data_IF_945049479228
#
_entry.id   IF_945049479228
#
_cell.length_a   1.000
_cell.length_b   1.000
_cell.length_c   1.000
_cell.angle_alpha   90.00
_cell.angle_beta   90.00
_cell.angle_gamma   90.00
#
_symmetry.space_group_name_H-M   'P 1'
#
loop_
_entity.id
_entity.type
_entity.pdbx_description
1 polymer ?
#
# COMPACT_ATOMS: atom_id res chain seq x y z
N UNK A 1 20.55 -56.10 31.50
CA UNK A 1 18.94 -55.39 31.36
C UNK A 1 18.97 -53.74 31.57
N UNK A 2 19.58 -53.14 32.59
CA UNK A 2 18.97 -51.74 32.71
C UNK A 2 20.21 -51.04 32.10
N UNK A 3 20.96 -51.25 30.89
CA UNK A 3 21.91 -50.47 30.11
C UNK A 3 20.95 -50.06 29.15
N UNK A 4 20.24 -51.13 28.79
CA UNK A 4 19.17 -51.10 27.24
C UNK A 4 18.47 -50.09 27.36
N UNK A 5 18.05 -49.84 28.88
CA UNK A 5 16.76 -48.64 28.96
C UNK A 5 17.13 -47.54 28.86
N UNK A 6 18.37 -47.19 29.18
CA UNK A 6 19.17 -45.80 29.33
C UNK A 6 19.64 -45.33 27.93
N UNK A 7 19.88 -46.20 26.86
CA UNK A 7 20.29 -45.88 25.75
C UNK A 7 18.78 -45.26 24.99
N UNK A 8 17.84 -45.97 24.96
CA UNK A 8 16.25 -45.61 24.61
C UNK A 8 15.78 -44.26 24.88
N UNK A 9 15.85 -44.52 26.22
CA UNK A 9 15.69 -43.20 26.76
C UNK A 9 16.46 -41.46 26.60
N UNK A 10 17.45 -41.75 26.16
CA UNK A 10 18.77 -40.54 25.53
C UNK A 10 18.46 -40.76 23.70
N UNK A 11 17.80 -41.71 23.56
CA UNK A 11 17.08 -41.43 21.92
C UNK A 11 16.03 -40.68 21.97
N UNK A 12 15.31 -40.66 22.74
CA UNK A 12 13.84 -40.37 22.80
C UNK A 12 13.87 -38.90 23.25
N UNK A 13 14.99 -37.89 24.03
CA UNK A 13 15.12 -37.05 24.38
C UNK A 13 16.16 -36.07 23.29
N UNK A 14 16.66 -36.59 22.54
CA UNK A 14 17.09 -35.91 21.42
C UNK A 14 16.48 -35.56 19.77
N UNK A 15 14.93 -36.48 20.40
CA UNK A 15 13.87 -35.90 18.57
C UNK A 15 12.79 -35.12 19.09
N UNK A 16 13.22 -34.59 20.99
CA UNK A 16 12.03 -33.32 21.02
C UNK A 16 12.72 -31.84 21.09
N UNK A 17 13.99 -31.77 19.97
CA UNK A 17 14.52 -30.85 20.09
C UNK A 17 13.99 -30.59 18.65
N UNK A 18 12.45 -30.31 18.14
CA UNK A 18 11.95 -29.84 17.25
C UNK A 18 12.37 -28.34 16.71
N UNK A 19 12.76 -28.75 15.68
CA UNK A 19 12.55 -27.64 14.33
C UNK A 19 11.53 -26.44 14.40
N UNK A 20 11.61 -25.56 15.22
CA UNK A 20 11.19 -24.10 14.88
C UNK A 20 12.28 -23.60 13.73
N UNK A 21 11.67 -24.39 12.73
CA UNK A 21 12.11 -23.69 11.15
C UNK A 21 12.02 -22.80 11.39
N UNK A 22 11.98 -21.50 11.53
CA UNK A 22 11.51 -19.86 11.36
C UNK A 22 11.19 -20.46 10.05
N UNK A 23 9.97 -20.30 9.64
CA UNK A 23 9.78 -20.54 8.33
C UNK A 23 9.59 -19.08 7.74
N UNK A 24 10.63 -18.86 6.95
CA UNK A 24 11.06 -17.56 6.24
C UNK A 24 9.75 -16.94 5.49
N UNK A 25 9.67 -16.26 6.11
CA UNK A 25 7.90 -15.34 5.52
C UNK A 25 8.69 -14.31 4.60
N UNK A 26 8.46 -14.28 3.51
CA UNK A 26 8.65 -13.37 2.21
C UNK A 26 7.62 -11.93 2.37
N UNK A 27 6.72 -11.98 3.27
CA UNK A 27 5.76 -11.21 3.64
C UNK A 27 5.38 -10.83 5.42
N UNK A 28 6.50 -10.34 5.89
CA UNK A 28 6.25 -9.63 6.61
C UNK A 28 5.67 -8.19 8.12
N UNK A 29 4.48 -9.23 8.35
CA UNK A 29 4.21 -8.50 9.04
C UNK A 29 4.30 -6.25 8.55
N UNK A 30 2.88 -5.91 8.58
CA UNK A 30 3.35 -4.11 8.32
C UNK A 30 3.84 -3.41 9.64
N UNK A 31 4.61 -2.72 9.49
CA UNK A 31 4.95 -2.02 10.35
C UNK A 31 3.50 -1.22 11.38
N UNK A 32 3.35 -1.47 12.48
CA UNK A 32 2.43 -0.77 13.06
C UNK A 32 2.36 0.76 13.22
N UNK A 33 1.30 1.64 12.93
CA UNK A 33 0.77 2.90 13.03
C UNK A 33 1.41 3.34 14.77
N UNK A 34 1.67 2.40 15.47
CA UNK A 34 1.38 3.47 17.07
C UNK A 34 3.56 3.12 17.02
N UNK A 35 4.39 3.13 16.09
CA UNK A 35 5.60 3.71 16.17
C UNK A 35 5.92 4.33 14.61
N UNK A 36 5.06 5.35 14.48
CA UNK A 36 5.04 6.21 13.03
C UNK A 36 6.47 7.49 13.44
N UNK A 37 7.33 6.93 12.88
CA UNK A 37 8.55 8.62 12.92
C UNK A 37 7.53 9.63 12.81
N UNK A 38 8.19 10.64 13.18
CA UNK A 38 7.78 12.07 12.94
C UNK A 38 7.99 12.59 11.47
N UNK A 39 9.12 12.10 11.21
CA UNK A 39 9.93 12.44 9.86
C UNK A 39 10.43 11.31 8.84
N UNK A 40 9.91 11.00 7.70
CA UNK A 40 10.20 9.93 6.74
C UNK A 40 11.58 10.82 5.67
N UNK A 41 12.65 10.30 5.47
CA UNK A 41 13.29 10.87 4.62
C UNK A 41 13.05 9.81 3.18
N UNK A 42 12.75 10.71 2.37
CA UNK A 42 12.64 10.45 0.76
C UNK A 42 13.60 9.31 0.16
N UNK A 43 13.50 8.18 -0.21
CA UNK A 43 14.62 7.39 -1.29
C UNK A 43 14.09 7.56 -2.55
N UNK A 44 15.07 6.87 -3.21
CA UNK A 44 15.09 6.56 -4.48
C UNK A 44 13.72 5.87 -4.99
N UNK A 45 12.83 6.41 -5.75
CA UNK A 45 11.70 5.44 -6.03
C UNK A 45 10.41 5.50 -5.27
N UNK A 46 10.14 6.60 -4.30
CA UNK A 46 9.82 6.80 -3.31
C UNK A 46 8.48 7.97 -3.87
N UNK A 47 7.30 8.03 -3.88
CA UNK A 47 6.29 8.98 -4.25
C UNK A 47 5.29 9.38 -3.11
N UNK A 48 4.55 10.28 -3.05
CA UNK A 48 4.53 11.08 -1.96
C UNK A 48 2.96 10.04 -1.74
N UNK A 49 2.44 9.54 -2.31
CA UNK A 49 1.47 8.65 -2.51
C UNK A 49 1.78 6.99 -1.13
N UNK A 50 2.84 6.85 -2.03
CA UNK A 50 3.35 5.70 -1.12
C UNK A 50 3.70 5.97 -0.01
N UNK A 51 4.84 6.97 0.13
CA UNK A 51 4.87 7.26 1.96
C UNK A 51 3.53 7.82 2.27
N UNK A 52 2.43 8.62 2.39
CA UNK A 52 1.50 8.06 2.70
C UNK A 52 0.58 7.24 3.08
N UNK A 53 0.26 6.19 1.91
CA UNK A 53 0.01 5.19 2.55
C UNK A 53 0.82 4.00 3.19
N UNK A 54 2.10 4.12 3.67
CA UNK A 54 3.13 3.51 4.06
C UNK A 54 2.72 3.82 5.70
N UNK A 55 2.20 5.17 5.66
CA UNK A 55 1.57 5.45 7.18
C UNK A 55 0.43 5.51 7.82
N UNK A 56 -0.55 5.19 6.98
CA UNK A 56 -1.90 5.58 6.91
C UNK A 56 -2.44 7.06 6.94
N UNK A 57 -2.04 7.79 5.95
CA UNK A 57 -1.83 8.91 6.81
C UNK A 57 -2.70 9.13 4.96
N UNK A 58 -3.56 10.71 4.90
CA UNK A 58 -3.68 11.34 4.17
C UNK A 58 -2.87 12.03 3.12
N UNK A 59 -2.58 11.38 2.21
CA UNK A 59 -1.40 12.31 0.62
C UNK A 59 -1.57 13.97 1.02
N UNK A 60 -2.08 14.58 0.97
CA UNK A 60 -3.43 15.81 1.05
C UNK A 60 -2.53 16.44 2.35
N UNK A 61 -3.04 15.84 3.23
CA UNK A 61 -2.74 16.25 5.03
C UNK A 61 -1.15 16.42 4.90
N UNK A 62 0.03 15.17 4.81
CA UNK A 62 1.02 15.30 4.34
C UNK A 62 1.51 16.36 3.42
N UNK A 63 0.84 16.38 2.05
CA UNK A 63 1.52 17.49 1.28
C UNK A 63 1.51 19.18 2.45
N UNK A 64 0.34 19.18 2.36
CA UNK A 64 -0.12 20.07 3.55
C UNK A 64 0.35 20.77 4.25
N UNK A 65 1.46 19.72 5.25
CA UNK A 65 1.90 19.64 6.68
C UNK A 65 3.80 19.74 5.61
N UNK A 66 3.85 19.82 4.27
CA UNK A 66 5.33 20.02 4.32
C UNK A 66 5.17 21.09 2.99
N UNK A 67 4.10 21.75 2.68
CA UNK A 67 3.99 22.79 1.63
C UNK A 67 4.71 22.29 0.37
N UNK A 68 3.79 21.31 0.19
CA UNK A 68 4.02 20.71 -0.90
C UNK A 68 2.72 20.75 -2.01
N UNK A 69 2.80 21.54 -3.11
CA UNK A 69 1.69 21.79 -3.77
C UNK A 69 1.98 20.83 -5.07
N UNK A 70 2.64 19.87 -5.64
CA UNK A 70 2.72 19.10 -6.80
C UNK A 70 3.18 17.49 -5.92
N UNK A 71 2.19 16.42 -5.65
CA UNK A 71 2.77 15.21 -4.65
C UNK A 71 3.30 14.66 -5.87
N UNK A 72 3.87 14.77 -7.14
CA UNK A 72 4.72 14.01 -8.26
C UNK A 72 5.92 14.55 -7.69
N UNK A 73 6.30 15.82 -7.04
CA UNK A 73 7.60 16.60 -7.03
C UNK A 73 8.27 16.46 -5.77
N UNK A 74 8.67 14.96 -5.41
CA UNK A 74 9.40 15.03 -4.21
C UNK A 74 10.62 14.08 -4.71
N UNK A 75 11.70 14.48 -4.07
CA UNK A 75 12.97 14.66 -4.77
C UNK A 75 14.22 13.33 -2.82
N UNK A 76 14.64 12.47 -3.76
CA UNK A 76 15.69 11.73 -2.49
C UNK A 76 16.51 12.74 -1.79
N UNK A 77 16.02 12.14 -0.56
CA UNK A 77 16.95 12.85 0.51
C UNK A 77 15.68 14.20 1.44
N UNK A 78 14.93 14.54 0.37
CA UNK A 78 13.61 15.53 1.12
C UNK A 78 13.05 14.97 2.61
N UNK A 79 12.74 15.91 3.32
CA UNK A 79 12.70 15.40 4.66
C UNK A 79 11.22 15.54 4.61
N UNK A 80 10.04 14.46 4.67
CA UNK A 80 8.95 14.50 5.04
C UNK A 80 8.07 14.77 6.28
N UNK A 81 7.86 15.52 6.90
CA UNK A 81 7.01 15.33 8.18
C UNK A 81 5.55 14.72 7.99
N UNK A 82 5.48 14.05 9.01
CA UNK A 82 4.01 12.74 8.93
C UNK A 82 3.04 13.49 9.88
N UNK A 83 3.47 14.47 10.82
CA UNK A 83 2.35 15.03 11.22
C UNK A 83 2.77 16.49 11.40
N UNK A 84 1.66 17.07 11.76
CA UNK A 84 1.13 18.97 11.44
C UNK A 84 2.35 18.91 12.67
N UNK A 85 2.68 20.40 12.12
CA UNK A 85 3.99 21.00 12.81
C UNK A 85 3.08 21.55 14.08
N UNK A 86 3.86 21.49 15.52
CA UNK A 86 2.95 22.02 16.81
C UNK A 86 3.13 23.31 16.79
N UNK A 87 1.93 23.97 16.20
CA UNK A 87 2.00 25.86 16.91
C UNK A 87 3.40 26.71 16.74
N UNK A 88 3.65 26.67 16.13
CA UNK A 88 4.54 27.79 15.10
C UNK A 88 4.52 28.14 14.35
N UNK A 89 3.96 29.64 13.92
CA UNK A 89 3.56 30.38 12.65
C UNK A 89 5.37 30.48 12.08
N UNK A 90 4.90 29.78 10.72
CA UNK A 90 6.21 30.45 9.85
C UNK A 90 7.58 30.34 9.77
N UNK A 91 7.74 29.55 9.44
CA UNK A 91 9.26 29.25 9.04
C UNK A 91 9.59 28.56 8.17
N UNK A 92 9.28 28.64 6.71
CA UNK A 92 9.36 27.27 5.65
C UNK A 92 11.24 27.24 5.80
N UNK A 93 11.90 26.19 6.14
CA UNK A 93 12.95 25.63 6.21
C UNK A 93 13.46 25.96 4.29
N UNK A 94 13.64 26.24 3.88
CA UNK A 94 14.66 27.07 2.81
C UNK A 94 15.31 25.85 2.71
N UNK A 95 14.93 24.84 1.57
CA UNK A 95 15.74 23.85 0.86
C UNK A 95 16.85 24.83 -0.27
N UNK A 96 17.94 24.84 0.04
CA UNK A 96 19.15 25.31 -1.03
C UNK A 96 18.56 24.87 -2.13
N UNK A 97 18.02 25.59 -3.36
CA UNK A 97 18.26 25.13 -4.71
C UNK A 97 18.83 24.24 -5.53
N UNK A 98 18.76 23.52 -5.84
CA UNK A 98 19.74 22.91 -7.01
C UNK A 98 20.42 23.89 -8.11
N UNK A 99 21.59 23.81 -8.44
CA UNK A 99 22.37 24.46 -9.42
C UNK A 99 21.78 24.82 -10.99
N UNK A 100 21.28 25.85 -11.01
CA UNK A 100 20.92 26.06 -12.56
C UNK A 100 21.16 25.34 -13.78
N UNK A 101 20.43 24.28 -14.26
CA UNK A 101 20.82 23.83 -15.94
C UNK A 101 19.86 25.37 -16.91
N UNK A 102 21.00 25.26 -17.69
CA UNK A 102 20.44 26.07 -18.87
C UNK A 102 19.51 25.76 -19.56
N UNK A 103 18.34 25.97 -19.88
CA UNK A 103 17.66 25.55 -20.97
C UNK A 103 16.37 26.31 -20.71
N UNK A 104 16.13 27.25 -21.77
CA UNK A 104 14.96 27.97 -22.17
C UNK A 104 13.70 27.18 -22.22
N UNK A 105 12.75 27.44 -21.40
CA UNK A 105 11.49 27.72 -22.00
C UNK A 105 10.47 29.02 -20.43
N UNK A 106 10.02 29.55 -21.24
CA UNK A 106 9.24 30.29 -19.89
C UNK A 106 8.23 29.20 -19.07
N UNK A 107 7.89 29.84 -17.77
CA UNK A 107 7.16 29.39 -17.11
C UNK A 107 5.87 30.04 -17.54
N UNK A 108 4.76 29.39 -17.92
CA UNK A 108 3.55 29.44 -18.31
C UNK A 108 2.95 29.76 -16.39
N UNK A 109 2.28 30.65 -15.80
CA UNK A 109 1.74 30.71 -14.67
C UNK A 109 0.79 30.32 -13.96
N UNK A 110 0.94 29.14 -13.69
CA UNK A 110 -0.04 28.09 -12.90
C UNK A 110 -0.57 28.50 -12.09
N UNK A 111 -1.95 29.29 -12.26
CA UNK A 111 -3.02 29.66 -10.81
C UNK A 111 -2.93 28.67 -9.68
N UNK A 112 -2.30 28.70 -8.60
CA UNK A 112 -2.15 28.20 -7.77
C UNK A 112 -3.52 27.83 -7.18
N UNK A 113 -4.28 26.60 -7.55
CA UNK A 113 -5.28 26.06 -6.75
C UNK A 113 -5.02 25.94 -5.38
N UNK A 114 -6.13 26.65 -4.30
CA UNK A 114 -6.02 26.50 -2.98
C UNK A 114 -6.24 24.77 -2.56
N UNK A 115 -5.36 24.52 -1.76
CA UNK A 115 -5.92 23.17 -1.36
C UNK A 115 -7.11 22.93 -1.21
N UNK A 116 -8.12 22.07 -1.39
CA UNK A 116 -9.67 22.32 -1.16
C UNK A 116 -9.71 21.31 -0.27
N UNK A 117 -10.33 21.91 1.25
CA UNK A 117 -10.87 20.80 2.07
C UNK A 117 -11.43 19.86 2.01
N UNK A 118 -11.23 18.98 2.45
CA UNK A 118 -11.85 17.11 1.73
C UNK A 118 -13.11 17.62 1.11
N UNK A 119 -13.52 17.79 0.33
CA UNK A 119 -14.83 17.88 0.15
C UNK A 119 -15.73 16.31 0.13
N UNK A 120 -16.42 15.85 0.55
CA UNK A 120 -16.82 14.40 0.40
C UNK A 120 -17.29 13.93 -0.64
N UNK A 121 -16.21 13.94 -1.22
CA UNK A 121 -16.57 13.59 -2.68
C UNK A 121 -17.09 11.78 -2.31
N UNK A 122 -18.54 11.70 -3.38
CA UNK A 122 -18.88 10.34 -3.23
C UNK A 122 -17.88 9.58 -3.58
N UNK A 123 -18.49 8.00 -3.61
CA UNK A 123 -17.53 7.03 -3.78
C UNK A 123 -17.79 6.39 -4.80
N UNK A 124 -16.63 6.02 -6.01
CA UNK A 124 -16.83 5.56 -7.03
C UNK A 124 -17.99 4.69 -7.10
N UNK A 125 -17.91 4.00 -8.30
CA UNK A 125 -18.95 2.83 -8.38
C UNK A 125 -18.04 1.56 -8.37
N UNK A 126 -18.07 0.71 -7.11
CA UNK A 126 -17.32 -0.05 -7.41
C UNK A 126 -17.51 -1.44 -8.05
N UNK A 127 -16.77 -1.80 -8.56
CA UNK A 127 -16.60 -3.81 -8.49
C UNK A 127 -16.25 -4.54 -7.97
N UNK A 128 -16.36 -5.98 -7.80
CA UNK A 128 -15.15 -6.54 -7.72
C UNK A 128 -13.68 -6.81 -7.93
N UNK A 129 -12.41 -6.90 -7.75
CA UNK A 129 -11.21 -6.99 -8.03
C UNK A 129 -11.37 -7.91 -9.00
N UNK A 130 -11.54 -9.02 -8.50
CA UNK A 130 -11.38 -10.56 -8.99
C UNK A 130 -12.43 -12.00 -8.72
N UNK A 131 -12.85 -12.64 -9.23
CA UNK A 131 -13.79 -13.62 -8.60
C UNK A 131 -12.90 -14.71 -7.47
N UNK A 132 -13.82 -15.04 -6.87
CA UNK A 132 -13.23 -15.92 -5.94
C UNK A 132 -13.09 -15.65 -4.76
N UNK A 133 -13.18 -17.07 -3.52
CA UNK A 133 -13.44 -17.19 -2.28
C UNK A 133 -13.09 -15.34 -1.60
N UNK A 134 -13.66 -15.48 -0.65
CA UNK A 134 -13.10 -14.22 0.57
C UNK A 134 -12.26 -15.62 1.56
N UNK A 135 -10.91 -15.12 2.06
CA UNK A 135 -9.81 -15.76 2.36
C UNK A 135 -10.27 -15.04 4.13
N UNK A 136 -9.95 -13.70 4.15
CA UNK A 136 -10.29 -13.17 5.14
C UNK A 136 -11.46 -11.90 4.98
N UNK A 137 -11.96 -11.68 6.00
CA UNK A 137 -12.36 -9.69 6.03
C UNK A 137 -11.64 -9.33 6.50
N UNK A 138 -12.19 -7.48 6.47
CA UNK A 138 -11.47 -6.53 7.23
C UNK A 138 -11.38 -6.61 8.18
N UNK A 139 -9.72 -6.43 8.98
CA UNK A 139 -9.23 -6.66 10.43
C UNK A 139 -8.96 -8.11 10.64
N UNK A 140 -9.68 -9.08 9.95
CA UNK A 140 -8.81 -10.61 10.59
C UNK A 140 -7.85 -10.99 10.00
N UNK A 141 -7.17 -10.34 9.10
CA UNK A 141 -5.85 -10.80 9.07
C UNK A 141 -4.17 -9.82 9.49
N UNK A 142 -3.96 -10.99 10.76
CA UNK A 142 -3.17 -10.90 11.91
C UNK A 142 -1.86 -9.71 10.75
N UNK A 143 -1.46 -10.21 9.54
CA UNK A 143 -0.36 -9.91 8.57
C UNK A 143 -0.66 -8.21 8.00
N UNK A 144 -2.20 -8.25 7.52
CA UNK A 144 -2.57 -7.10 6.50
C UNK A 144 -4.10 -6.86 7.23
N UNK A 145 -4.04 -6.42 7.97
CA UNK A 145 -5.61 -6.20 8.55
C UNK A 145 -6.66 -4.80 7.82
N UNK A 146 -5.43 -4.23 6.50
CA UNK A 146 -6.35 -3.17 6.36
C UNK A 146 -7.14 -3.87 5.13
N UNK A 147 -7.30 -4.63 4.58
CA UNK A 147 -8.06 -5.11 3.51
C UNK A 147 -8.60 -6.19 3.58
N UNK A 148 -9.10 -6.97 2.27
CA UNK A 148 -9.84 -8.35 2.39
C UNK A 148 -8.98 -9.15 1.54
N UNK A 149 -8.81 -10.46 1.93
CA UNK A 149 -8.77 -11.79 1.04
C UNK A 149 -9.26 -12.49 0.23
N UNK A 150 -8.58 -12.18 -1.35
CA UNK A 150 -9.63 -12.59 -2.09
C UNK A 150 -9.01 -13.93 -2.65
N UNK A 151 -9.27 -15.26 -2.62
CA UNK A 151 -8.87 -16.61 -3.69
C UNK A 151 -8.71 -16.59 -4.87
N UNK A 152 -7.80 -17.14 -5.24
CA UNK A 152 -8.04 -17.19 -6.46
C UNK A 152 -7.08 -18.40 -7.21
N UNK A 153 -6.39 -18.34 -8.31
CA UNK A 153 -5.74 -19.46 -8.54
C UNK A 153 -4.26 -18.42 -9.39
N UNK A 154 -3.45 -19.60 -9.29
CA UNK A 154 -1.92 -18.30 -10.10
C UNK A 154 -2.49 -17.67 -11.91
N UNK A 155 -1.96 -16.54 -11.60
CA UNK A 155 -2.20 -15.38 -12.75
C UNK A 155 -3.48 -15.64 -13.14
N UNK A 156 -4.16 -15.27 -12.47
CA UNK A 156 -5.92 -14.88 -12.66
C UNK A 156 -5.33 -13.72 -12.88
N UNK A 157 -6.51 -12.56 -14.08
CA UNK A 157 -6.52 -11.48 -13.74
C UNK A 157 -7.11 -10.47 -12.65
N UNK A 158 -6.58 -9.74 -12.08
CA UNK A 158 -6.94 -8.42 -11.42
C UNK A 158 -7.12 -7.28 -12.58
N UNK A 159 -8.78 -6.63 -11.91
CA UNK A 159 -9.29 -5.98 -12.62
C UNK A 159 -9.36 -4.60 -11.57
N UNK A 160 -9.21 -3.35 -12.61
CA UNK A 160 -9.32 -2.04 -11.50
C UNK A 160 -10.75 -2.42 -11.24
N UNK A 161 -11.00 -2.02 -9.79
CA UNK A 161 -12.20 -1.79 -9.07
C UNK A 161 -12.97 -0.69 -9.60
N UNK A 162 -12.46 0.43 -9.68
CA UNK A 162 -13.38 1.59 -10.38
C UNK A 162 -12.48 2.17 -11.38
N UNK A 163 -12.57 3.37 -11.95
CA UNK A 163 -12.28 4.69 -12.87
C UNK A 163 -11.02 4.90 -12.29
N UNK A 164 -10.10 4.95 -12.49
CA UNK A 164 -8.86 5.74 -11.77
C UNK A 164 -7.35 6.37 -12.96
N UNK A 165 -6.59 6.56 -11.74
CA UNK A 165 -4.93 6.79 -12.31
C UNK A 165 -4.46 5.82 -11.45
N UNK A 166 -3.20 5.10 -12.12
CA UNK A 166 -2.23 5.20 -11.29
C UNK A 166 -1.34 5.58 -10.11
N UNK A 167 -1.39 5.43 -9.28
CA UNK A 167 -0.30 6.61 -7.96
C UNK A 167 1.12 5.68 -7.60
N UNK A 168 0.73 4.25 -7.59
CA UNK A 168 1.88 3.40 -7.27
C UNK A 168 1.43 1.95 -8.27
N UNK A 169 3.22 1.48 -8.75
CA UNK A 169 2.81 0.58 -9.07
C UNK A 169 4.33 -0.30 -8.58
N UNK A 170 4.55 -1.14 -8.00
CA UNK A 170 5.93 -1.77 -8.03
C UNK A 170 5.84 -2.45 -6.54
N UNK A 171 7.06 -2.65 -5.44
CA UNK A 171 7.02 -3.43 -4.71
C UNK A 171 7.92 -3.55 -3.27
N UNK A 172 7.89 -2.06 -3.51
CA UNK A 172 9.06 -1.19 -2.35
C UNK A 172 7.87 -0.71 -0.83
N UNK A 173 6.60 -1.22 -0.88
CA UNK A 173 5.98 -1.51 0.51
C UNK A 173 5.88 -2.78 0.53
N UNK A 174 6.40 -2.73 1.83
CA UNK A 174 6.60 -4.02 2.85
C UNK A 174 5.59 -4.59 2.92
N UNK A 175 4.95 -6.08 2.99
CA UNK A 175 4.37 -7.03 3.70
C UNK A 175 2.79 -6.82 2.15
N UNK A 176 3.32 -6.13 1.03
CA UNK A 176 2.45 -6.30 -0.12
C UNK A 176 2.49 -7.42 -0.97
N UNK A 177 3.94 -7.54 -1.22
CA UNK A 177 4.34 -8.12 -2.80
C UNK A 177 4.40 -6.69 -3.87
N UNK A 178 4.16 -7.09 -5.02
CA UNK A 178 3.98 -6.22 -6.01
C UNK A 178 2.26 -5.69 -5.68
N UNK A 179 2.83 -4.39 -5.95
CA UNK A 179 1.59 -3.43 -5.34
C UNK A 179 0.95 -2.37 -6.60
N UNK A 180 -0.27 -2.47 -6.56
CA UNK A 180 -0.93 -1.55 -7.64
C UNK A 180 -1.51 -0.40 -6.54
N UNK A 181 -1.70 0.55 -6.58
CA UNK A 181 -2.39 1.84 -5.98
C UNK A 181 -3.42 2.97 -7.26
N UNK A 182 -4.51 2.49 -6.77
CA UNK A 182 -4.89 3.44 -7.68
C UNK A 182 -5.78 4.78 -6.96
N UNK A 183 -5.73 5.81 -7.68
CA UNK A 183 -6.23 7.08 -6.66
C UNK A 183 -7.87 6.78 -8.24
N UNK A 184 -9.03 7.00 -7.01
CA UNK A 184 -10.47 7.45 -7.94
C UNK A 184 -10.79 9.03 -7.71
N UNK A 185 -10.26 9.43 -6.84
CA UNK A 185 -10.49 10.75 -6.51
C UNK A 185 -9.96 11.43 -5.45
N UNK A 186 -9.96 12.20 -4.61
CA UNK A 186 -9.36 12.90 -3.97
C UNK A 186 -9.13 12.55 -2.70
N UNK A 187 -10.52 11.43 -2.65
CA UNK A 187 -11.06 11.06 -0.80
C UNK A 187 -10.09 9.53 -0.91
N UNK A 188 -10.75 9.03 -2.54
CA UNK A 188 -10.68 7.40 -2.58
C UNK A 188 -9.44 7.08 -3.16
N UNK A 189 -8.72 5.47 -2.38
CA UNK A 189 -8.20 4.90 -3.05
C UNK A 189 -8.06 3.61 -3.10
N UNK A 190 -7.73 2.57 -3.73
CA UNK A 190 -8.00 1.24 -3.86
C UNK A 190 -6.14 0.70 -3.97
N UNK A 191 -6.12 -0.71 -3.32
CA UNK A 191 -4.99 -1.26 -3.66
C UNK A 191 -5.02 -2.51 -3.79
N UNK A 192 -3.91 -3.28 -4.43
CA UNK A 192 -4.07 -4.46 -4.93
C UNK A 192 -2.42 -4.96 -4.90
N UNK A 193 -2.39 -5.93 -3.87
CA UNK A 193 -1.46 -6.53 -3.26
C UNK A 193 -1.21 -8.23 -3.94
N UNK A 194 0.28 -8.65 -3.35
CA UNK A 194 0.47 -9.99 -3.53
C UNK A 194 0.57 -10.13 -5.48
N UNK A 195 0.69 -9.50 -6.46
CA UNK A 195 0.67 -9.28 -7.67
C UNK A 195 1.53 -10.31 -8.33
N UNK A 196 1.67 -10.95 -9.21
CA UNK A 196 2.71 -11.97 -9.64
C UNK A 196 3.19 -10.84 -10.52
N UNK A 197 2.78 -10.33 -11.63
CA UNK A 197 3.31 -8.96 -12.59
C UNK A 197 1.83 -8.19 -12.50
N UNK A 198 2.90 -7.02 -12.56
CA UNK A 198 1.71 -5.38 -13.03
C UNK A 198 1.63 -5.43 -14.65
N UNK A 199 0.28 -5.05 -14.92
CA UNK A 199 0.00 -4.70 -16.35
C UNK A 199 -0.06 -3.08 -16.73
N UNK A 200 0.47 -2.34 -15.28
CA UNK A 200 0.21 -0.95 -15.69
C UNK A 200 1.30 0.19 -14.72
N UNK A 201 1.53 0.75 -15.15
CA UNK A 201 2.95 2.23 -14.78
C UNK A 201 1.84 3.28 -14.08
N UNK A 202 2.76 3.92 -13.39
CA UNK A 202 2.17 4.93 -12.34
C UNK A 202 2.14 6.13 -14.03
N UNK A 203 0.96 6.72 -13.45
CA UNK A 203 0.65 7.80 -14.33
C UNK A 203 -0.27 6.84 -15.44
N UNK A 204 -0.90 5.79 -15.59
CA UNK A 204 -1.64 5.27 -15.90
C UNK A 204 -2.87 5.68 -15.80
N UNK A 205 -4.03 6.19 -16.76
CA UNK A 205 -5.34 6.38 -16.62
C UNK A 205 -5.87 4.83 -16.89
N UNK A 206 -6.82 3.98 -15.71
CA UNK A 206 -7.36 2.93 -16.05
C UNK A 206 -8.55 2.63 -15.85
N UNK A 207 -9.93 2.27 -16.90
CA UNK A 207 -11.41 2.29 -16.48
C UNK A 207 -11.48 0.93 -15.84
N UNK A 208 -12.92 0.72 -15.05
CA UNK A 208 -13.41 -0.03 -14.53
C UNK A 208 -13.74 -1.67 -15.62
N UNK A 209 -12.75 -2.10 -14.61
CA UNK A 209 -13.08 -3.73 -14.94
C UNK A 209 -11.83 -3.88 -15.96
N UNK A 210 -10.88 -3.07 -16.25
CA UNK A 210 -9.75 -2.82 -17.38
C UNK A 210 -8.66 -3.89 -16.16
N UNK A 211 -8.08 -4.91 -16.68
CA UNK A 211 -6.76 -5.65 -16.22
C UNK A 211 -5.37 -5.08 -16.07
N UNK A 212 -5.69 -4.94 -14.47
CA UNK A 212 -3.89 -4.35 -13.98
C UNK A 212 -2.95 -5.38 -13.72
N UNK A 213 -3.71 -6.35 -13.23
CA UNK A 213 -2.19 -7.53 -12.76
C UNK A 213 -2.59 -8.66 -13.37
N UNK A 214 -1.67 -9.58 -12.84
CA UNK A 214 -1.73 -10.89 -12.58
C UNK A 214 -1.92 -11.40 -11.19
N UNK A 215 -2.75 -12.71 -10.39
CA UNK A 215 -2.93 -13.00 -9.38
C UNK A 215 -1.51 -13.38 -8.80
N UNK A 216 -0.83 -13.10 -7.89
CA UNK A 216 0.15 -14.45 -7.58
C UNK A 216 0.29 -14.51 -6.20
N UNK A 217 0.83 -14.90 -5.73
CA UNK A 217 0.96 -15.75 -4.03
C UNK A 217 1.32 -14.81 -3.19
N UNK A 218 0.57 -14.91 -1.91
CA UNK A 218 0.22 -14.62 -0.74
C UNK A 218 1.07 -15.42 0.39
N UNK A 219 0.81 -15.18 1.99
CA UNK A 219 0.94 -15.04 2.90
C UNK A 219 0.64 -17.00 2.46
N UNK A 220 1.53 -18.09 3.48
CA UNK A 220 0.78 -19.17 2.78
C UNK A 220 1.66 -19.88 1.64
N UNK A 221 1.85 -18.95 1.05
CA UNK A 221 2.01 -19.62 -0.71
C UNK A 221 1.12 -20.05 -1.09
N UNK A 222 -0.47 -18.95 -1.13
CA UNK A 222 -1.78 -19.60 -2.17
C UNK A 222 -1.78 -18.38 -2.81
N UNK A 223 -2.67 -18.94 -3.85
CA UNK A 223 -3.14 -17.73 -5.16
C UNK A 223 -4.16 -16.65 -3.93
N UNK A 224 -3.64 -15.71 -4.47
CA UNK A 224 -4.41 -14.77 -3.58
C UNK A 224 -4.42 -13.37 -4.12
N UNK A 225 -5.65 -12.02 -3.94
CA UNK A 225 -4.94 -11.41 -3.77
C UNK A 225 -5.66 -10.58 -2.42
N UNK A 226 -4.84 -9.53 -2.34
CA UNK A 226 -4.83 -8.63 -1.10
C UNK A 226 -5.58 -7.33 -1.78
N UNK A 227 -6.82 -7.06 -1.39
CA UNK A 227 -7.53 -6.11 -1.44
C UNK A 227 -8.17 -4.76 -0.90
N UNK A 228 -7.92 -3.37 -0.63
CA UNK A 228 -8.25 -2.73 0.23
C UNK A 228 -8.66 -1.07 -0.60
N UNK A 229 -9.78 -0.79 0.09
CA UNK A 229 -10.37 0.71 0.00
C UNK A 229 -9.82 1.93 0.99
N UNK A 230 -9.31 2.55 0.75
CA UNK A 230 -9.19 3.66 1.52
C UNK A 230 -9.90 4.71 1.08
N UNK A 231 -10.32 5.57 2.14
CA UNK A 231 -10.64 6.86 2.42
C UNK A 231 -10.05 7.87 3.09
N UNK A 232 -9.22 9.05 2.49
CA UNK A 232 -8.97 10.20 3.28
C UNK A 232 -7.48 9.11 3.72
N UNK A 233 -6.63 8.46 3.07
CA UNK A 233 -5.58 7.69 3.45
C UNK A 233 -6.05 7.06 4.78
N UNK A 234 -7.47 6.41 5.23
CA UNK A 234 -7.39 5.52 6.25
C UNK A 234 -8.34 3.92 5.53
N UNK A 235 -7.86 3.08 5.80
CA UNK A 235 -8.62 1.84 5.37
C UNK A 235 -9.93 2.04 5.49
N UNK A 236 -10.78 1.26 5.07
CA UNK A 236 -11.88 1.21 5.61
C UNK A 236 -11.98 -0.30 4.95
N UNK A 237 -13.42 -0.84 5.77
CA UNK A 237 -14.03 -2.14 5.12
C UNK A 237 -14.73 -1.92 3.41
N UNK A 238 -13.84 -2.87 2.36
CA UNK A 238 -14.48 -2.96 1.00
C UNK A 238 -15.86 -3.54 1.13
N UNK A 239 -16.12 -4.16 1.95
CA UNK A 239 -17.33 -5.30 2.10
C UNK A 239 -19.04 -3.94 2.30
N UNK A 240 -18.36 -3.10 2.91
CA UNK A 240 -19.71 -1.66 2.36
C UNK A 240 -19.52 -1.43 1.34
N UNK A 241 -18.96 -1.40 0.47
CA UNK A 241 -18.75 -0.59 -0.97
C UNK A 241 -18.87 -1.74 -2.41
N UNK A 242 -18.38 -2.66 -2.00
CA UNK A 242 -18.59 -3.90 -3.03
C UNK A 242 -19.87 -4.28 -3.46
N UNK A 243 -20.22 -4.35 -4.44
CA UNK A 243 -21.10 -5.42 -4.61
C UNK A 243 -21.94 -6.35 -4.38
N UNK A 244 -23.17 -6.98 -4.08
CA UNK A 244 -23.32 -7.76 -3.27
C UNK A 244 -22.77 -8.95 -4.40
N UNK A 245 -22.28 -10.23 -3.95
CA UNK A 245 -22.03 -11.64 -4.76
C UNK A 245 -22.96 -12.04 -5.25
N UNK A 246 -23.12 -12.25 -6.60
CA UNK A 246 -24.57 -13.04 -6.73
C UNK A 246 -23.72 -14.30 -6.40
N UNK A 247 -24.75 -14.99 -5.89
CA UNK A 247 -24.66 -16.66 -5.66
C UNK A 247 -24.05 -17.77 -7.03
N UNK A 248 -23.33 -18.50 -7.00
CA UNK A 248 -22.76 -19.08 -8.38
C UNK A 248 -23.76 -19.78 -8.74
#
# INVERSE_FOLDING_TARGET
>A
VIARWLLVAVLMVAVAGCAELTRWDPYPPQPQVANRPDVHIVQAGDSLFQIAFRYRLDWREVARWNGITDPNRIYPGQHIRLKPARGSGGAVARTPPPPPREGNAAPSRGTAVPPARSANLPAPPWRWPAQGALIWGFGESRRNPTGIGIAGRDRLEIHAAADGEVVYSGSGLIGYGQLIILKHNDSYLSAYGYNQSLRVAEGDKVKSGQVIALMGRGPGDRPLLHFEIRRDGKPIDPMGYLPARQAP
#
